data_IF_530480698667
#
_entry.id   IF_530480698667
#
_cell.length_a   1.000
_cell.length_b   1.000
_cell.length_c   1.000
_cell.angle_alpha   90.00
_cell.angle_beta   90.00
_cell.angle_gamma   90.00
#
_symmetry.space_group_name_H-M   'P 1'
#
loop_
_entity.id
_entity.type
_entity.pdbx_description
1 polymer ?
#
# COMPACT_ATOMS: atom_id res chain seq x y z
N UNK A 1 -6.43 -13.62 12.79
CA UNK A 1 -6.07 -12.17 12.92
C UNK A 1 -7.21 -11.28 12.76
N UNK A 2 -7.29 -10.58 14.05
CA UNK A 2 -8.22 -9.39 13.95
C UNK A 2 -7.82 -8.33 13.47
N UNK A 3 -8.95 -7.95 13.08
CA UNK A 3 -8.52 -6.90 11.95
C UNK A 3 -10.04 -5.99 11.61
N UNK A 4 -9.26 -4.37 12.09
CA UNK A 4 -10.22 -3.42 12.28
C UNK A 4 -10.28 -2.25 11.08
N UNK A 5 -11.52 -1.80 11.11
CA UNK A 5 -11.78 -1.38 9.45
C UNK A 5 -12.42 0.51 9.56
N UNK A 6 -12.03 1.42 8.83
CA UNK A 6 -12.61 2.67 9.07
C UNK A 6 -12.75 3.19 7.40
N UNK A 7 -13.81 3.60 6.80
CA UNK A 7 -14.40 4.06 6.01
C UNK A 7 -14.98 3.13 5.05
N UNK A 8 -14.74 3.32 3.79
CA UNK A 8 -15.45 2.56 2.78
C UNK A 8 -15.64 1.02 2.54
N UNK A 9 -15.88 0.20 4.00
CA UNK A 9 -15.62 -1.09 3.24
C UNK A 9 -16.12 -1.96 2.00
N UNK A 10 -16.98 -1.34 0.88
CA UNK A 10 -17.20 -1.58 -0.04
C UNK A 10 -15.71 -1.52 -1.46
N UNK A 11 -14.88 -0.62 -0.95
CA UNK A 11 -13.94 -0.71 -1.68
C UNK A 11 -13.32 -2.16 -1.82
N UNK A 12 -13.67 -3.43 -0.83
CA UNK A 12 -12.55 -4.40 -1.21
C UNK A 12 -13.40 -5.50 -2.05
N UNK A 13 -14.61 -4.95 -2.45
CA UNK A 13 -15.45 -5.57 -3.86
C UNK A 13 -14.79 -5.69 -4.92
N UNK A 14 -13.41 -4.17 -5.02
CA UNK A 14 -13.38 -3.61 -6.46
C UNK A 14 -11.85 -4.65 -6.35
N UNK A 15 -11.81 -4.60 -7.74
CA UNK A 15 -10.34 -4.70 -7.88
C UNK A 15 -9.04 -3.74 -7.58
N UNK A 16 -8.11 -4.68 -6.80
CA UNK A 16 -7.09 -3.96 -6.05
C UNK A 16 -6.01 -4.43 -6.68
N UNK A 17 -5.13 -3.18 -6.82
CA UNK A 17 -3.48 -2.94 -7.35
C UNK A 17 -2.70 -2.77 -5.96
N UNK A 18 -1.63 -3.72 -5.37
CA UNK A 18 -1.00 -3.08 -4.45
C UNK A 18 0.09 -2.51 -5.07
N UNK A 19 0.59 -1.72 -3.99
CA UNK A 19 1.75 -1.55 -3.96
C UNK A 19 2.92 -1.98 -2.91
N UNK A 20 3.89 -2.00 -3.19
CA UNK A 20 5.02 -2.63 -2.13
C UNK A 20 6.46 -2.25 -2.72
N UNK A 21 6.87 -1.24 -1.72
CA UNK A 21 8.50 -1.05 -1.66
C UNK A 21 9.56 -1.23 -0.80
N UNK A 22 10.85 -1.43 -1.18
CA UNK A 22 11.89 -1.70 -0.16
C UNK A 22 12.10 -0.67 0.54
N UNK A 23 12.65 -0.41 1.23
CA UNK A 23 13.18 0.72 2.55
C UNK A 23 14.49 1.31 1.24
N UNK A 24 15.34 0.76 1.20
CA UNK A 24 16.29 1.02 -0.07
C UNK A 24 16.09 1.16 -1.24
N UNK A 25 16.25 1.93 -1.89
CA UNK A 25 15.65 1.84 -3.19
C UNK A 25 16.49 2.44 -4.11
N UNK A 26 17.13 2.49 -5.28
CA UNK A 26 17.75 2.69 -6.22
C UNK A 26 17.06 3.94 -6.73
N UNK A 27 17.88 5.15 -7.27
CA UNK A 27 17.82 6.63 -7.90
C UNK A 27 16.67 6.14 -9.29
N UNK A 28 17.04 5.07 -10.06
CA UNK A 28 16.51 5.03 -11.30
C UNK A 28 14.88 4.53 -10.49
N UNK A 29 14.89 3.38 -9.62
CA UNK A 29 13.68 2.90 -8.99
C UNK A 29 12.61 3.94 -8.83
N UNK A 30 13.07 4.94 -8.10
CA UNK A 30 11.93 6.37 -7.47
C UNK A 30 11.22 6.92 -8.74
N UNK A 31 12.56 7.44 -9.84
CA UNK A 31 11.62 8.04 -10.67
C UNK A 31 10.26 6.36 -11.41
N UNK A 32 10.59 5.53 -11.52
CA UNK A 32 9.39 4.51 -12.03
C UNK A 32 7.85 4.33 -10.96
N UNK A 33 8.42 4.47 -9.81
CA UNK A 33 7.72 4.14 -8.77
C UNK A 33 6.90 5.94 -8.97
N UNK A 34 7.03 7.16 -9.07
CA UNK A 34 6.74 8.14 -9.21
C UNK A 34 5.74 8.27 -10.65
N UNK A 35 6.54 7.86 -11.33
CA UNK A 35 5.56 7.69 -12.54
C UNK A 35 4.73 7.10 -12.95
N UNK A 36 4.34 5.65 -12.13
CA UNK A 36 3.46 4.57 -11.85
C UNK A 36 2.38 4.96 -10.83
N UNK A 37 2.73 5.84 -9.95
CA UNK A 37 1.79 6.41 -9.18
C UNK A 37 1.15 7.59 -10.02
N UNK A 38 1.34 8.42 -10.61
CA UNK A 38 0.89 8.98 -11.78
C UNK A 38 0.20 9.04 -12.33
N UNK A 39 0.14 7.74 -13.47
CA UNK A 39 -0.01 7.09 -13.88
C UNK A 39 -2.03 6.13 -13.19
N UNK A 40 -1.04 5.59 -12.08
CA UNK A 40 -2.49 5.07 -11.11
C UNK A 40 -3.85 6.02 -11.18
N UNK A 41 -2.57 7.63 -10.36
CA UNK A 41 -3.95 8.42 -9.82
C UNK A 41 -5.16 8.89 -10.45
N UNK A 42 -4.94 8.54 -12.24
CA UNK A 42 -5.70 9.05 -13.43
C UNK A 42 -7.16 7.88 -13.81
N UNK A 43 -6.68 6.70 -13.30
CA UNK A 43 -6.87 5.36 -13.41
C UNK A 43 -8.76 5.24 -11.96
N UNK A 44 -9.22 4.04 -12.08
CA UNK A 44 -10.26 3.39 -11.43
C UNK A 44 -9.94 2.47 -10.46
N UNK A 45 -8.81 2.03 -10.82
CA UNK A 45 -8.51 0.68 -9.71
C UNK A 45 -8.14 1.23 -8.44
N UNK A 46 -8.33 0.12 -7.66
CA UNK A 46 -7.93 0.77 -6.22
C UNK A 46 -6.66 0.20 -5.85
N UNK A 47 -6.45 1.34 -5.44
CA UNK A 47 -4.54 1.20 -4.84
C UNK A 47 -4.47 1.05 -3.16
N UNK A 48 -3.86 -0.58 -3.02
CA UNK A 48 -3.68 -0.63 -1.45
C UNK A 48 -2.28 -1.01 -1.29
N UNK A 49 -1.99 -0.34 0.36
CA UNK A 49 -0.46 -0.07 0.04
C UNK A 49 -0.46 0.17 1.83
N UNK A 50 0.51 -0.09 2.60
CA UNK A 50 0.70 0.49 3.54
C UNK A 50 1.27 1.47 3.76
N UNK A 51 2.01 2.21 2.91
CA UNK A 51 2.27 3.62 2.29
C UNK A 51 3.09 3.53 3.82
N UNK A 52 4.28 3.12 4.28
CA UNK A 52 5.15 3.52 5.20
C UNK A 52 6.19 3.81 5.22
N UNK A 53 7.36 3.37 4.19
CA UNK A 53 8.13 3.98 3.91
C UNK A 53 8.45 4.74 3.23
N UNK A 54 9.51 6.03 2.94
CA UNK A 54 9.29 6.99 2.24
C UNK A 54 8.86 7.34 1.21
N UNK A 55 9.46 5.94 0.23
CA UNK A 55 8.78 6.10 -1.45
C UNK A 55 7.46 5.59 -1.21
N UNK A 56 6.83 4.47 -0.27
CA UNK A 56 5.38 5.21 -0.63
C UNK A 56 4.58 5.89 -0.16
N UNK A 57 5.18 6.39 0.84
CA UNK A 57 4.58 7.89 1.09
C UNK A 57 4.48 8.99 0.05
N UNK A 58 5.93 9.10 -0.70
CA UNK A 58 5.22 9.53 -1.80
C UNK A 58 4.56 9.42 -2.44
N UNK A 59 4.54 7.60 -3.15
CA UNK A 59 3.72 7.32 -3.91
C UNK A 59 2.06 7.49 -4.08
N UNK A 60 1.79 7.67 -1.61
CA UNK A 60 0.39 8.15 -1.70
C UNK A 60 -0.03 9.23 -1.70
N UNK A 61 1.37 9.94 -1.66
CA UNK A 61 1.05 11.98 -1.98
C UNK A 61 0.81 12.10 -3.32
N UNK A 62 1.28 11.24 -4.53
CA UNK A 62 0.94 11.03 -6.06
C UNK A 62 -0.74 10.89 -6.16
N UNK A 63 -0.81 9.62 -5.50
CA UNK A 63 -2.09 8.91 -5.72
C UNK A 63 -3.36 9.89 -5.17
N UNK A 64 -3.06 10.41 -4.04
CA UNK A 64 -4.04 11.40 -3.34
C UNK A 64 -4.25 12.65 -4.00
N UNK A 65 -3.41 13.11 -5.23
CA UNK A 65 -3.71 14.08 -6.34
C UNK A 65 -5.24 13.20 -7.38
N UNK A 66 -5.27 12.07 -7.29
CA UNK A 66 -6.01 11.51 -8.44
C UNK A 66 -7.19 11.31 -7.33
N UNK A 67 -8.04 10.73 -8.46
CA UNK A 67 -9.51 10.39 -8.03
C UNK A 67 -10.13 8.67 -7.97
N UNK A 68 -9.00 7.84 -8.04
CA UNK A 68 -8.88 6.35 -7.91
C UNK A 68 -9.50 6.35 -6.16
N UNK A 69 -10.08 5.02 -5.57
CA UNK A 69 -10.19 4.95 -4.74
C UNK A 69 -9.31 4.01 -3.71
N UNK A 70 -8.66 4.47 -2.63
CA UNK A 70 -7.55 3.99 -2.19
C UNK A 70 -7.89 2.99 -0.67
N UNK A 71 -7.18 2.83 -0.34
CA UNK A 71 -6.85 1.03 1.02
C UNK A 71 -5.50 1.43 1.87
N UNK A 72 -5.63 2.09 2.37
CA UNK A 72 -4.42 1.83 3.07
C UNK A 72 -4.41 1.06 4.29
N UNK A 73 -3.15 -0.01 4.68
CA UNK A 73 -3.52 -0.68 5.56
C UNK A 73 -2.55 -0.57 6.88
N UNK A 74 -2.83 -0.28 7.99
CA UNK A 74 -1.83 0.02 8.73
C UNK A 74 -1.62 -0.92 9.99
N UNK A 75 0.32 -1.15 9.88
CA UNK A 75 0.84 -1.99 10.53
C UNK A 75 0.28 -1.65 12.42
N UNK A 76 0.06 -1.38 12.91
CA UNK A 76 -0.40 -0.39 14.33
C UNK A 76 -2.11 -0.48 14.42
N UNK A 77 -2.27 0.12 16.10
CA UNK A 77 -3.68 0.11 16.38
C UNK A 77 -4.17 1.18 15.11
N UNK A 78 -5.40 1.23 15.25
CA UNK A 78 -6.78 2.51 14.22
C UNK A 78 -5.89 4.15 14.70
N UNK A 79 -5.92 4.62 13.81
CA UNK A 79 -5.57 6.62 14.34
C UNK A 79 -7.20 6.78 14.85
N UNK A 80 -5.89 7.89 15.99
CA UNK A 80 -7.41 8.25 17.38
C UNK A 80 -7.80 9.52 15.94
N UNK A 81 -6.75 10.16 15.69
CA UNK A 81 -6.91 11.21 14.43
C UNK A 81 -6.70 10.76 12.77
N UNK A 82 -7.67 10.95 12.26
CA UNK A 82 -7.17 10.83 10.88
C UNK A 82 -6.21 11.62 10.42
N UNK A 83 -4.92 11.55 9.87
CA UNK A 83 -4.07 12.31 9.29
C UNK A 83 -4.60 13.23 8.35
N UNK A 84 -4.66 14.23 8.28
CA UNK A 84 -5.01 15.60 7.79
C UNK A 84 -5.43 15.16 6.03
N UNK A 85 -4.71 14.86 5.19
CA UNK A 85 -4.07 14.56 4.00
C UNK A 85 -5.33 13.39 3.40
N UNK A 86 -5.71 12.76 4.09
CA UNK A 86 -6.76 11.34 3.73
C UNK A 86 -8.29 11.53 4.85
N UNK A 87 -8.12 13.36 5.06
CA UNK A 87 -9.48 13.84 5.56
C UNK A 87 -10.47 14.06 3.73
N UNK A 88 -10.19 14.13 2.90
CA UNK A 88 -10.93 14.80 1.81
C UNK A 88 -11.09 13.23 0.92
N UNK A 89 -10.34 12.74 0.63
CA UNK A 89 -10.65 11.08 0.41
C UNK A 89 -11.89 10.54 1.39
N UNK A 90 -11.44 10.37 2.49
CA UNK A 90 -12.03 10.05 2.96
C UNK A 90 -13.86 9.92 3.04
N UNK A 91 -14.17 11.25 3.50
CA UNK A 91 -15.33 12.23 3.23
C UNK A 91 -15.79 11.85 1.82
N UNK A 92 -15.17 11.84 0.86
CA UNK A 92 -15.69 11.29 -0.47
C UNK A 92 -15.87 10.02 -0.80
N UNK A 93 -15.62 9.42 0.39
CA UNK A 93 -15.93 7.62 0.05
C UNK A 93 -14.91 7.27 -0.60
N UNK A 94 -13.54 7.42 -0.88
CA UNK A 94 -12.89 6.80 -1.44
C UNK A 94 -12.14 6.06 -1.09
N UNK A 95 -11.66 6.10 0.70
CA UNK A 95 -10.85 5.63 1.43
C UNK A 95 -11.50 4.86 2.30
N UNK A 96 -10.66 3.76 2.14
CA UNK A 96 -11.05 2.45 3.83
C UNK A 96 -9.20 2.32 4.08
N UNK A 97 -9.24 2.46 5.46
CA UNK A 97 -8.11 2.24 6.23
C UNK A 97 -8.36 0.65 7.29
N UNK A 98 -7.35 -0.13 6.81
CA UNK A 98 -7.35 -1.42 7.66
C UNK A 98 -6.22 -1.34 8.75
N UNK A 99 -6.57 -1.48 9.85
CA UNK A 99 -5.64 -2.24 10.39
C UNK A 99 -5.76 -3.84 11.28
N UNK A 100 -4.37 -4.13 10.72
CA UNK A 100 -3.89 -5.58 10.80
C UNK A 100 -3.37 -5.58 12.74
N UNK A 101 -3.47 -4.77 12.87
CA UNK A 101 -2.29 -5.02 14.14
C UNK A 101 -3.05 -4.17 15.39
N UNK A 102 -4.42 -4.30 15.45
CA UNK A 102 -5.58 -3.05 16.50
C UNK A 102 -4.66 -2.84 17.64
N UNK A 103 -4.17 -3.95 18.49
CA UNK A 103 -3.33 -3.63 19.60
C UNK A 103 -1.89 -3.48 19.36
N UNK A 104 -1.42 -3.47 18.49
CA UNK A 104 -0.22 -2.81 18.62
C UNK A 104 -0.06 -1.08 18.73
N UNK A 105 0.48 -0.72 19.47
CA UNK A 105 0.77 1.01 20.10
C UNK A 105 1.47 1.22 18.75
N UNK A 106 2.71 0.26 18.41
CA UNK A 106 3.87 0.87 17.48
C UNK A 106 3.98 -0.29 16.17
N UNK A 107 4.36 0.43 15.07
CA UNK A 107 4.43 -0.39 14.27
C UNK A 107 5.98 -1.21 14.57
N UNK A 108 6.05 -2.45 14.29
CA UNK A 108 7.51 -3.32 14.60
C UNK A 108 7.65 -4.49 12.68
N UNK A 109 8.57 -4.78 12.95
CA UNK A 109 9.09 -5.51 11.93
C UNK A 109 8.22 -6.47 11.61
N UNK A 110 7.57 -7.31 12.73
CA UNK A 110 6.69 -8.23 12.79
C UNK A 110 5.46 -7.75 11.85
N UNK A 111 4.72 -6.97 12.86
CA UNK A 111 3.44 -6.45 12.13
C UNK A 111 3.63 -5.96 10.45
N UNK A 112 4.57 -5.25 10.36
CA UNK A 112 4.95 -4.77 8.82
C UNK A 112 4.81 -5.69 8.21
N UNK A 113 5.41 -7.08 8.03
CA UNK A 113 5.25 -8.37 7.62
C UNK A 113 4.20 -8.92 7.53
N UNK A 114 3.60 -9.00 8.58
CA UNK A 114 2.17 -9.46 8.46
C UNK A 114 0.92 -8.17 7.62
N UNK A 115 1.18 -7.16 7.96
CA UNK A 115 0.69 -6.33 6.54
C UNK A 115 0.73 -6.49 5.22
N UNK A 116 1.96 -6.63 4.90
CA UNK A 116 2.47 -6.88 3.62
C UNK A 116 1.64 -8.35 3.10
N UNK A 117 1.74 -9.30 3.75
CA UNK A 117 1.35 -10.69 3.75
C UNK A 117 0.12 -10.53 3.61
N UNK A 118 -0.76 -9.97 4.25
CA UNK A 118 -2.51 -9.26 4.20
C UNK A 118 -3.02 -8.92 2.96
N UNK A 119 -2.06 -7.93 2.78
CA UNK A 119 -2.11 -6.66 1.38
C UNK A 119 -2.22 -7.89 0.23
N UNK A 120 -0.83 -8.71 0.32
CA UNK A 120 -1.00 -9.47 -0.96
C UNK A 120 -1.24 -10.85 -0.84
N UNK A 121 -2.23 -11.32 -0.28
CA UNK A 121 -2.95 -11.82 -0.62
C UNK A 121 -5.06 -11.28 -0.79
N UNK A 122 -5.24 -10.23 -0.71
CA UNK A 122 -6.08 -9.98 -1.03
C UNK A 122 -5.95 -8.72 -2.14
N UNK A 123 -5.24 -8.04 -2.84
CA UNK A 123 -4.76 -8.18 -3.62
C UNK A 123 -4.95 -8.76 -5.22
N UNK A 124 -5.24 -8.31 -5.85
CA UNK A 124 -5.92 -8.85 -7.24
C UNK A 124 -4.23 -9.02 -8.13
N UNK A 125 -3.23 -7.95 -8.33
CA UNK A 125 -2.25 -7.32 -8.67
C UNK A 125 -1.28 -7.11 -7.97
N UNK A 126 0.38 -7.32 -8.01
CA UNK A 126 1.08 -6.72 -6.59
C UNK A 126 2.49 -5.81 -7.93
N UNK A 127 2.46 -4.60 -7.30
CA UNK A 127 3.47 -3.87 -8.29
C UNK A 127 4.00 -3.53 -6.83
N UNK A 128 5.44 -4.26 -7.31
CA UNK A 128 7.12 -3.64 -6.66
C UNK A 128 7.67 -2.64 -7.34
N UNK A 129 7.78 -1.63 -6.69
CA UNK A 129 8.82 -0.26 -7.23
C UNK A 129 10.21 -0.79 -6.88
N UNK A 130 10.93 -2.03 -6.36
CA UNK A 130 12.30 -1.98 -6.01
C UNK A 130 11.97 -3.09 -5.21
N UNK A 131 12.82 -4.25 -4.87
CA UNK A 131 13.08 -5.27 -4.20
C UNK A 131 14.66 -5.30 -4.04
N UNK A 132 14.91 -4.58 -2.82
CA UNK A 132 16.49 -5.19 -2.65
C UNK A 132 16.49 -6.27 -2.13
N UNK A 133 18.06 -6.76 -2.41
CA UNK A 133 18.75 -7.73 -2.42
C UNK A 133 17.89 -8.74 -0.53
N UNK A 134 18.22 -7.85 0.09
CA UNK A 134 18.00 -8.46 1.52
C UNK A 134 16.58 -8.22 2.53
N UNK A 135 15.01 -7.80 1.01
CA UNK A 135 14.13 -7.41 1.50
C UNK A 135 13.24 -8.66 1.77
N UNK A 136 12.27 -8.68 2.90
CA UNK A 136 11.28 -9.43 3.20
C UNK A 136 10.62 -9.84 1.93
N UNK A 137 10.55 -8.73 0.95
CA UNK A 137 9.69 -8.31 0.26
C UNK A 137 9.83 -9.85 -1.26
N UNK A 138 11.24 -9.83 -0.73
CA UNK A 138 11.43 -11.34 -2.25
C UNK A 138 10.29 -12.71 -1.71
N UNK A 139 9.96 -12.71 -0.63
CA UNK A 139 9.74 -14.07 -0.07
C UNK A 139 8.06 -13.70 -0.72
N UNK A 140 7.76 -12.80 -0.43
CA UNK A 140 6.04 -12.17 -1.06
C UNK A 140 6.15 -12.53 -2.78
N UNK A 141 7.01 -11.60 -3.01
CA UNK A 141 7.20 -11.75 -4.94
C UNK A 141 7.05 -13.56 -5.55
N UNK A 142 7.83 -13.94 -5.12
CA UNK A 142 8.24 -15.15 -4.77
C UNK A 142 7.24 -16.32 -5.07
N UNK A 143 6.24 -15.61 -3.52
CA UNK A 143 4.77 -16.75 -3.09
C UNK A 143 3.91 -16.31 -4.04
N UNK A 144 3.82 -14.85 -4.69
CA UNK A 144 2.71 -14.43 -5.45
C UNK A 144 3.39 -13.82 -6.94
N UNK A 145 4.44 -14.75 -7.35
CA UNK A 145 4.93 -14.42 -8.86
C UNK A 145 3.65 -14.27 -9.70
N UNK A 146 2.62 -15.08 -9.77
CA UNK A 146 2.05 -15.03 -10.95
C UNK A 146 1.06 -13.86 -11.32
N UNK A 147 1.15 -13.09 -10.31
CA UNK A 147 0.07 -11.61 -10.24
C UNK A 147 0.92 -10.91 -9.65
N UNK A 148 2.27 -10.62 -9.71
CA UNK A 148 3.41 -9.97 -9.30
C UNK A 148 3.93 -8.76 -10.80
N UNK A 149 4.18 -7.71 -10.79
CA UNK A 149 4.89 -6.87 -11.32
C UNK A 149 6.50 -6.18 -10.81
N UNK A 150 7.57 -5.72 -10.91
CA UNK A 150 8.10 -5.57 -10.62
C UNK A 150 8.99 -4.01 -11.31
N UNK A 151 8.95 -3.28 -11.25
CA UNK A 151 8.80 -1.78 -12.10
C UNK A 151 10.52 -1.81 -12.53
N UNK A 152 11.40 -1.65 -11.55
CA UNK A 152 12.69 -1.28 -11.98
C UNK A 152 13.79 -2.79 -11.12
N UNK A 153 14.11 -3.45 -11.87
CA UNK A 153 15.65 -4.43 -11.81
C UNK A 153 16.74 -4.06 -12.13
N UNK A 154 17.70 -4.29 -11.81
CA UNK A 154 18.90 -4.05 -11.88
C UNK A 154 19.70 -5.56 -12.68
#
# INVERSE_FOLDING_TARGET
MQIEYLGNKKLLELRKVAFLCSRTVSSGAILRCYDWATQMADGDNVIIGGFQSKIEKDVLHFLLKGKQPLIVVIARQMYKELPNELTKPMNEGRLLIISTAPNAVRVSEDTANKRNSYISEIADEIVFGYISKESSLNDIFQMFIEKSQILYTL
#
